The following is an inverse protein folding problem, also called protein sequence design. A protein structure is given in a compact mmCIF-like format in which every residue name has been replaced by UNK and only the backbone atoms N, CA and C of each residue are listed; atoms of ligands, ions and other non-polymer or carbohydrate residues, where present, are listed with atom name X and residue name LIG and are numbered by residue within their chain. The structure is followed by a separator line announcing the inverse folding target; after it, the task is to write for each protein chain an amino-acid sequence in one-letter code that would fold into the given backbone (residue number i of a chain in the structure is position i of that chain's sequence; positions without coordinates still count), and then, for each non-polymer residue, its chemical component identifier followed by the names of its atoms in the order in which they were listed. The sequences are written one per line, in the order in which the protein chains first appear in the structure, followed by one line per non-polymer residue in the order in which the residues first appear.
data_IF_609766864154
#
_entry.id   IF_609766864154
#
_cell.length_a   1.000
_cell.length_b   1.000
_cell.length_c   1.000
_cell.angle_alpha   90.00
_cell.angle_beta   90.00
_cell.angle_gamma   90.00
#
_symmetry.space_group_name_H-M   'P 1'
#
loop_
_entity.id
_entity.type
_entity.pdbx_description
1 polymer ?
#
# COMPACT_ATOMS: atom_id res chain seq x y z
N UNK A 1 -7.12 22.36 -21.03
CA UNK A 1 -6.02 21.41 -20.36
C UNK A 1 -6.35 20.42 -19.41
N UNK A 2 -7.07 19.22 -20.29
CA UNK A 2 -7.17 18.26 -19.14
C UNK A 2 -5.88 16.88 -19.53
N UNK A 3 -4.94 17.29 -18.94
CA UNK A 3 -3.61 16.14 -18.61
C UNK A 3 -4.32 15.08 -17.89
N UNK A 4 -4.22 13.98 -18.97
CA UNK A 4 -4.73 12.40 -19.09
C UNK A 4 -3.53 12.07 -17.88
N UNK A 5 -3.87 12.19 -16.17
CA UNK A 5 -2.65 11.58 -15.73
C UNK A 5 -3.07 10.25 -16.05
N UNK A 6 -2.05 9.45 -16.12
CA UNK A 6 -2.02 8.03 -16.73
C UNK A 6 -2.93 7.34 -15.85
N UNK A 7 -3.49 5.64 -15.96
CA UNK A 7 -3.92 5.14 -14.96
C UNK A 7 -3.52 4.67 -13.58
N UNK A 8 -4.09 5.82 -12.73
CA UNK A 8 -3.63 5.45 -11.10
C UNK A 8 -3.37 4.09 -10.95
N UNK A 9 -2.28 4.03 -10.26
CA UNK A 9 -1.84 2.68 -9.80
C UNK A 9 -2.11 2.34 -8.22
N UNK A 10 -1.97 1.43 -7.35
CA UNK A 10 -1.67 1.53 -5.85
C UNK A 10 -0.95 2.11 -5.44
N UNK A 11 0.45 2.06 -6.26
CA UNK A 11 1.23 2.97 -5.25
C UNK A 11 1.28 4.25 -5.36
N UNK A 12 0.34 4.78 -6.12
CA UNK A 12 0.15 6.15 -6.31
C UNK A 12 -0.49 6.51 -4.86
N UNK A 13 -1.26 5.99 -4.42
CA UNK A 13 -2.20 6.03 -3.10
C UNK A 13 -1.91 5.33 -2.10
N UNK A 14 -0.64 4.07 -1.71
CA UNK A 14 -0.12 3.46 -1.31
C UNK A 14 0.78 4.10 -0.46
N UNK A 15 0.86 4.31 1.22
CA UNK A 15 2.41 4.83 1.66
C UNK A 15 2.82 3.43 1.67
N UNK A 16 4.03 3.22 1.69
CA UNK A 16 5.38 2.18 1.80
C UNK A 16 6.68 2.93 2.57
N UNK A 17 5.79 1.39 3.66
CA UNK A 17 7.51 1.79 5.26
C UNK A 17 8.44 0.55 4.51
N UNK A 18 9.46 1.04 4.58
CA UNK A 18 10.45 -0.19 5.13
C UNK A 18 10.38 -0.48 6.67
N UNK A 19 11.29 -1.69 6.68
CA UNK A 19 11.02 -2.66 7.79
C UNK A 19 11.87 -1.74 8.87
N UNK A 20 12.77 -0.83 8.75
CA UNK A 20 13.28 0.20 9.92
C UNK A 20 12.05 1.16 10.22
N UNK A 21 11.41 1.55 9.70
CA UNK A 21 10.22 2.98 9.78
C UNK A 21 9.16 1.84 9.96
N UNK A 22 8.86 0.91 9.75
CA UNK A 22 7.46 0.09 10.40
C UNK A 22 8.16 -0.64 11.85
N UNK A 23 9.02 -0.52 12.11
CA UNK A 23 9.34 -0.76 13.73
C UNK A 23 9.41 0.14 14.79
N UNK A 24 9.51 1.76 14.17
CA UNK A 24 9.24 2.63 14.92
C UNK A 24 7.89 2.97 15.13
N UNK A 25 6.46 2.41 14.03
CA UNK A 25 5.64 2.58 14.60
C UNK A 25 5.16 2.19 15.63
N UNK A 26 4.30 2.94 16.02
CA UNK A 26 2.73 1.97 17.28
C UNK A 26 2.58 1.68 16.86
N UNK A 27 1.47 0.51 17.64
CA UNK A 27 0.63 -0.36 17.53
C UNK A 27 -0.94 0.51 16.43
N UNK A 28 -1.33 1.64 16.98
CA UNK A 28 -2.04 2.68 17.00
C UNK A 28 -1.76 3.06 15.21
N UNK A 29 -0.55 3.19 14.91
CA UNK A 29 -0.06 3.51 13.85
C UNK A 29 -0.07 2.42 12.96
N UNK A 30 0.60 1.17 12.78
CA UNK A 30 0.54 0.19 12.50
C UNK A 30 -0.99 -0.16 12.32
N UNK A 31 -2.24 -0.31 12.93
CA UNK A 31 -3.46 -0.01 12.58
C UNK A 31 -4.09 0.47 11.94
N UNK A 32 -3.90 1.80 12.16
CA UNK A 32 -3.92 3.07 11.35
C UNK A 32 -3.68 2.77 9.80
N UNK A 33 -2.61 2.48 9.63
CA UNK A 33 -1.73 2.40 8.28
C UNK A 33 -2.89 0.87 7.62
N UNK A 34 -2.88 -0.17 8.18
CA UNK A 34 -3.78 -1.28 7.73
C UNK A 34 -4.91 -0.73 7.34
N UNK A 35 -5.89 -0.10 7.95
CA UNK A 35 -7.38 0.25 7.83
C UNK A 35 -7.14 1.04 6.39
N UNK A 36 -5.73 2.14 6.39
CA UNK A 36 -6.30 2.98 5.55
C UNK A 36 -5.80 2.53 3.99
N UNK A 37 -4.34 1.47 3.98
CA UNK A 37 -4.34 0.56 3.15
C UNK A 37 -5.24 -0.27 2.38
N UNK A 38 -6.45 -0.83 3.03
CA UNK A 38 -6.90 -1.95 2.52
C UNK A 38 -8.70 -0.84 2.15
N UNK A 39 -8.39 0.46 2.52
CA UNK A 39 -9.72 1.27 1.73
C UNK A 39 -9.30 1.79 0.90
N UNK A 40 -8.07 2.13 0.75
CA UNK A 40 -7.50 2.86 -0.49
C UNK A 40 -7.66 1.44 -2.01
N UNK A 41 -7.02 0.43 -1.00
CA UNK A 41 -7.33 -0.78 -2.44
C UNK A 41 -8.86 -0.86 -2.45
N UNK A 42 -9.84 -1.20 -1.90
CA UNK A 42 -11.09 -1.00 -2.25
C UNK A 42 -11.95 0.01 -2.68
N UNK A 43 -11.12 1.05 -2.59
CA UNK A 43 -11.80 2.35 -2.81
C UNK A 43 -11.29 2.75 -4.65
N UNK A 44 -10.10 1.85 -4.95
CA UNK A 44 -9.27 1.60 -6.31
C UNK A 44 -10.54 0.53 -6.54
N UNK A 45 -10.04 -0.24 -6.70
CA UNK A 45 -11.45 -1.74 -7.57
C UNK A 45 -12.99 -1.44 -7.19
N UNK A 46 -13.62 -0.46 -6.31
CA UNK A 46 -14.72 -0.17 -6.68
C UNK A 46 -14.86 1.24 -8.27
N UNK A 47 -13.95 1.66 -8.27
CA UNK A 47 -13.98 2.78 -8.87
C UNK A 47 -13.45 1.80 -10.37
N UNK A 48 -13.46 0.68 -10.32
CA UNK A 48 -13.71 -0.04 -11.50
C UNK A 48 -12.01 0.11 -12.32
N UNK A 49 -11.12 0.17 -11.50
CA UNK A 49 -9.44 -0.55 -12.10
C UNK A 49 -9.59 -1.86 -11.71
N UNK A 50 -9.27 -2.32 -12.68
CA UNK A 50 -8.24 -3.77 -12.29
C UNK A 50 -7.05 -3.99 -12.39
N UNK A 51 -7.04 -4.02 -10.63
CA UNK A 51 -5.36 -3.94 -9.96
C UNK A 51 -5.07 -5.48 -9.94
N UNK A 52 -4.11 -5.79 -10.14
CA UNK A 52 -3.45 -7.15 -9.28
C UNK A 52 -3.19 -6.96 -7.99
N UNK A 53 -3.96 -7.55 -7.43
CA UNK A 53 -4.22 -7.68 -5.99
C UNK A 53 -2.33 -7.39 -5.23
N UNK A 54 -2.17 -6.06 -4.61
CA UNK A 54 -0.39 -6.01 -4.41
C UNK A 54 -0.50 -6.75 -2.99
N UNK A 55 0.47 -7.55 -3.12
CA UNK A 55 1.67 -8.06 -1.84
C UNK A 55 1.67 -7.33 -0.88
N UNK A 56 1.32 -6.49 -0.62
CA UNK A 56 1.04 -5.55 0.76
C UNK A 56 0.20 -5.54 0.89
N UNK A 57 -1.35 -5.43 0.51
CA UNK A 57 -2.75 -6.29 0.60
C UNK A 57 -2.78 -7.63 1.32
N UNK A 58 -2.12 -8.22 0.52
CA UNK A 58 -2.05 -8.98 0.48
C UNK A 58 -1.73 -10.07 2.41
N UNK A 59 -0.94 -9.46 2.42
CA UNK A 59 -0.41 -9.46 3.96
C UNK A 59 -1.11 -8.79 4.93
N UNK A 60 -1.55 -7.52 4.61
CA UNK A 60 -2.93 -6.81 5.46
C UNK A 60 -3.56 -7.64 6.03
N UNK A 61 -4.50 -8.55 4.97
CA UNK A 61 -5.48 -9.14 4.79
C UNK A 61 -5.59 -10.58 5.81
N UNK A 62 -4.41 -10.76 5.69
CA UNK A 62 -3.84 -11.90 6.56
C UNK A 62 -3.40 -11.64 7.98
N UNK A 63 -3.07 -10.47 8.25
CA UNK A 63 -2.68 -10.07 9.51
C UNK A 63 -1.04 -10.00 9.47
N UNK A 64 -0.58 -10.36 8.32
CA UNK A 64 1.22 -9.85 8.45
C UNK A 64 1.38 -8.76 8.20
N UNK A 65 3.02 -8.74 8.46
CA UNK A 65 3.14 -7.39 8.83
C UNK A 65 3.57 -7.03 7.06
N UNK A 66 3.85 -5.46 6.45
CA UNK A 66 3.35 -4.97 5.31
C UNK A 66 4.76 -4.99 4.77
N UNK A 67 5.65 -4.78 5.36
CA UNK A 67 7.10 -4.16 5.23
C UNK A 67 7.97 -4.50 3.75
N UNK A 68 8.49 -4.11 2.55
CA UNK A 68 9.58 -4.57 2.08
C UNK A 68 10.68 -4.97 2.31
N UNK A 69 11.23 -6.47 2.22
CA UNK A 69 12.15 -6.66 2.69
C UNK A 69 13.32 -6.07 1.83
N UNK A 70 14.11 -5.60 2.55
CA UNK A 70 14.98 -4.82 1.76
C UNK A 70 15.68 -5.12 0.67
N UNK A 71 15.50 -5.20 -0.52
CA UNK A 71 16.62 -5.91 -1.81
C UNK A 71 16.52 -4.04 -1.81
N UNK A 72 17.89 -4.00 -2.10
CA UNK A 72 18.83 -3.13 -2.78
C UNK A 72 17.54 -2.28 -4.13
N UNK A 73 17.48 -1.10 -3.52
CA UNK A 73 17.15 -0.06 -4.30
C UNK A 73 18.32 -0.33 -5.58
N UNK A 74 17.74 -0.84 -6.87
CA UNK A 74 18.16 -0.49 -8.04
C UNK A 74 18.25 1.51 -8.65
N UNK A 75 19.15 1.85 -8.13
CA UNK A 75 18.82 3.33 -8.72
C UNK A 75 18.43 3.19 -10.26
#
# INVERSE_FOLDING_TARGET
MNTSLGPLSFKDVAVAFTQEEWQQLGPEEKTTYRDVMLENYSNLVSVGYHIIKPDVIIKLEQGDEPWMKSGKRTT
#
